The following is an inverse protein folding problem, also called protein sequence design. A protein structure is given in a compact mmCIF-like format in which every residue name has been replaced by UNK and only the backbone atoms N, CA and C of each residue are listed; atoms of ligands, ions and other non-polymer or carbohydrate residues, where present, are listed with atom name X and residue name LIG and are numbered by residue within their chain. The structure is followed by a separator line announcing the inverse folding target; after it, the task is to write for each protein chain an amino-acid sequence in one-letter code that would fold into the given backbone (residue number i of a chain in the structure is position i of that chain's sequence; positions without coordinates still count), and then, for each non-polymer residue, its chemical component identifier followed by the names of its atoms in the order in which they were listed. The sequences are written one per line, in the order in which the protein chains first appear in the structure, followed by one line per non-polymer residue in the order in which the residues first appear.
data_IF_064548940304
#
_entry.id   IF_064548940304
#
_cell.length_a   1.000
_cell.length_b   1.000
_cell.length_c   1.000
_cell.angle_alpha   90.00
_cell.angle_beta   90.00
_cell.angle_gamma   90.00
#
_symmetry.space_group_name_H-M   'P 1'
#
loop_
_entity.id
_entity.type
_entity.pdbx_description
1 polymer ?
#
# COMPACT_ATOMS: atom_id res chain seq x y z
N UNK A 1 25.31 22.16 12.53
CA UNK A 1 24.89 20.67 11.36
C UNK A 1 23.93 20.17 12.40
N UNK A 2 22.41 20.31 12.18
CA UNK A 2 21.75 19.56 13.19
C UNK A 2 21.36 18.12 12.26
N UNK A 3 21.25 16.97 13.28
CA UNK A 3 21.85 15.62 12.88
C UNK A 3 20.17 15.06 12.88
N UNK A 4 19.30 15.67 12.34
CA UNK A 4 17.92 15.34 12.76
C UNK A 4 17.14 14.75 11.70
N UNK A 5 17.69 14.79 10.26
CA UNK A 5 17.09 14.43 9.05
C UNK A 5 17.44 13.15 8.34
N UNK A 6 17.71 12.05 9.32
CA UNK A 6 18.57 10.89 8.39
C UNK A 6 17.79 9.65 8.56
N UNK A 7 16.56 9.87 9.49
CA UNK A 7 16.43 9.00 10.44
C UNK A 7 14.59 8.38 9.19
N UNK A 8 14.12 8.77 8.83
CA UNK A 8 12.98 8.79 8.60
C UNK A 8 12.39 7.66 7.39
N UNK A 9 13.76 7.87 6.34
CA UNK A 9 14.15 7.56 5.52
C UNK A 9 14.42 5.85 5.84
N UNK A 10 15.27 5.50 6.72
CA UNK A 10 15.72 4.33 7.24
C UNK A 10 14.75 3.15 7.22
N UNK A 11 14.10 3.83 8.46
CA UNK A 11 12.32 2.88 8.58
C UNK A 11 11.52 2.97 7.97
N UNK A 12 11.27 3.62 7.07
CA UNK A 12 10.95 3.47 5.70
C UNK A 12 11.18 2.55 4.65
N UNK A 13 12.39 2.44 4.05
CA UNK A 13 13.37 1.34 3.69
C UNK A 13 13.45 0.63 4.06
N UNK A 14 12.75 -0.20 5.21
CA UNK A 14 13.29 -1.11 6.01
C UNK A 14 11.83 -2.21 5.37
N UNK A 15 10.97 -1.02 5.87
CA UNK A 15 9.62 -1.67 4.98
C UNK A 15 9.58 -1.80 3.58
N UNK A 16 9.96 -0.91 2.64
CA UNK A 16 10.28 -0.69 1.43
C UNK A 16 11.39 -1.70 1.26
N UNK A 17 12.29 -1.99 1.51
CA UNK A 17 13.11 -3.51 0.96
C UNK A 17 12.38 -4.62 1.70
N UNK A 18 11.10 -4.62 1.76
CA UNK A 18 10.59 -5.86 1.67
C UNK A 18 9.82 -6.26 0.61
N UNK A 19 10.00 -7.74 -0.23
CA UNK A 19 10.07 -8.20 -1.04
C UNK A 19 8.51 -8.20 -1.71
N UNK A 20 7.86 -8.31 -0.42
CA UNK A 20 6.12 -8.82 -0.12
C UNK A 20 5.35 -7.44 -0.87
N UNK A 21 5.97 -5.92 -0.08
CA UNK A 21 5.32 -4.83 -0.55
C UNK A 21 5.93 -4.10 -1.85
N UNK A 22 7.00 -4.33 -2.59
CA UNK A 22 7.45 -4.44 -3.51
C UNK A 22 6.35 -5.05 -4.91
N UNK A 23 6.17 -6.28 -4.46
CA UNK A 23 4.92 -7.48 -5.76
C UNK A 23 3.92 -6.74 -5.41
N UNK A 24 3.24 -6.63 -4.23
CA UNK A 24 2.22 -5.80 -4.44
C UNK A 24 1.90 -4.77 -4.19
N UNK A 25 3.09 -3.57 -4.43
CA UNK A 25 3.03 -2.39 -4.99
C UNK A 25 2.82 -2.56 -6.39
N UNK A 26 3.02 -3.45 -7.22
CA UNK A 26 3.04 -3.58 -8.57
C UNK A 26 1.98 -4.09 -8.98
N UNK A 27 1.23 -4.54 -8.16
CA UNK A 27 -0.29 -5.24 -8.86
C UNK A 27 -0.89 -3.72 -9.57
N UNK A 28 -1.69 -3.60 -10.61
CA UNK A 28 -2.12 -2.77 -11.62
C UNK A 28 -3.88 -2.06 -10.83
N UNK A 29 -4.37 -3.18 -9.85
CA UNK A 29 -5.43 -2.44 -9.19
C UNK A 29 -5.61 -1.41 -8.11
N UNK A 30 -4.09 -1.68 -7.28
CA UNK A 30 -3.81 -1.55 -5.80
C UNK A 30 -3.48 0.19 -6.36
N UNK A 31 -2.63 0.55 -7.31
CA UNK A 31 -2.02 2.33 -7.82
C UNK A 31 -3.12 3.03 -7.96
N UNK A 32 -4.07 2.74 -8.54
CA UNK A 32 -5.40 3.65 -8.89
C UNK A 32 -6.03 3.68 -7.70
N UNK A 33 -6.23 2.71 -6.90
CA UNK A 33 -7.53 2.57 -5.34
C UNK A 33 -6.35 3.62 -4.53
N UNK A 34 -5.39 3.40 -4.36
CA UNK A 34 -4.41 3.97 -3.39
C UNK A 34 -4.51 5.71 -3.84
N UNK A 35 -4.16 6.13 -5.14
CA UNK A 35 -4.63 7.46 -5.82
C UNK A 35 -5.87 7.74 -5.43
N UNK A 36 -6.67 6.71 -5.60
CA UNK A 36 -8.74 7.25 -5.33
C UNK A 36 -8.28 7.73 -3.52
N UNK A 37 -7.69 6.82 -2.66
CA UNK A 37 -8.14 6.90 -1.36
C UNK A 37 -7.19 8.30 -0.76
N UNK A 38 -5.83 8.45 -1.45
CA UNK A 38 -5.79 9.88 -1.18
C UNK A 38 -6.26 10.77 -1.73
N UNK A 39 -7.00 10.97 -2.69
CA UNK A 39 -7.17 12.52 -3.09
C UNK A 39 -9.07 12.32 -2.36
N UNK A 40 -9.75 11.45 -2.11
CA UNK A 40 -11.05 11.26 -0.98
C UNK A 40 -10.69 11.91 0.09
N UNK A 41 -9.41 11.22 0.86
CA UNK A 41 -8.86 11.47 2.54
C UNK A 41 -8.32 13.09 1.98
N UNK A 42 -7.36 13.60 1.04
CA UNK A 42 -7.33 15.14 1.52
C UNK A 42 -8.59 16.21 0.95
N UNK A 43 -9.49 15.25 0.22
CA UNK A 43 -11.08 16.18 0.32
C UNK A 43 -11.70 16.24 2.01
N UNK A 44 -11.54 14.99 2.69
CA UNK A 44 -12.49 14.81 3.78
C UNK A 44 -11.59 15.74 4.87
N UNK A 45 -10.11 15.77 4.90
CA UNK A 45 -9.02 16.49 5.31
C UNK A 45 -9.44 18.24 5.32
N UNK A 46 -9.27 18.64 4.25
CA UNK A 46 -9.58 19.70 3.85
C UNK A 46 -10.84 20.78 3.96
N UNK A 47 -11.92 19.95 4.04
CA UNK A 47 -13.35 20.10 4.23
C UNK A 47 -13.55 21.04 5.27
N UNK A 48 -13.02 21.34 6.53
CA UNK A 48 -13.23 22.35 7.30
C UNK A 48 -11.61 22.33 8.32
N UNK A 49 -11.54 23.41 9.14
CA UNK A 49 -10.22 23.69 9.73
C UNK A 49 -10.06 22.62 11.12
N UNK A 50 -11.50 22.28 11.22
CA UNK A 50 -11.57 21.21 12.95
C UNK A 50 -11.27 20.00 12.09
N UNK A 51 -11.47 19.78 10.86
CA UNK A 51 -11.37 17.94 10.33
C UNK A 51 -9.01 18.11 9.75
N UNK A 52 -8.86 19.53 9.22
CA UNK A 52 -7.73 19.26 8.95
C UNK A 52 -6.74 19.63 10.32
N UNK A 53 -7.18 19.96 11.25
CA UNK A 53 -6.70 20.21 12.22
C UNK A 53 -6.45 18.40 12.75
N UNK A 54 -7.67 18.02 12.79
CA UNK A 54 -7.26 16.54 13.69
C UNK A 54 -6.57 15.40 12.88
N UNK A 55 -6.59 15.57 12.03
CA UNK A 55 -6.09 14.81 10.96
C UNK A 55 -4.54 15.12 10.73
N UNK A 56 -4.58 16.60 10.79
CA UNK A 56 -2.71 16.83 10.15
C UNK A 56 -1.98 16.39 11.52
N UNK A 57 -2.85 16.55 13.30
CA UNK A 57 -2.15 16.00 13.95
C UNK A 57 -2.52 14.75 14.32
N UNK A 58 -3.23 14.19 13.37
CA UNK A 58 -3.05 12.30 14.06
C UNK A 58 -1.68 11.83 12.77
N UNK A 59 -1.40 12.53 11.60
CA UNK A 59 -0.69 12.28 10.70
C UNK A 59 0.70 12.93 11.23
N UNK A 60 0.76 13.80 12.29
CA UNK A 60 2.11 14.27 12.94
C UNK A 60 2.25 13.46 13.88
N UNK A 61 1.57 12.65 14.00
CA UNK A 61 1.72 11.48 15.61
C UNK A 61 2.13 10.60 15.14
N UNK A 62 2.18 10.54 14.21
CA UNK A 62 2.19 8.83 13.47
C UNK A 62 3.33 9.10 12.52
N UNK A 63 3.84 10.40 12.45
CA UNK A 63 5.07 10.33 11.85
C UNK A 63 6.43 10.34 13.11
N UNK A 64 6.19 11.05 13.63
CA UNK A 64 6.78 11.29 15.26
C UNK A 64 6.78 9.91 15.72
N UNK A 65 5.97 8.99 16.01
CA UNK A 65 5.96 7.60 16.42
C UNK A 65 6.91 7.06 15.21
N UNK A 66 6.67 6.57 14.00
CA UNK A 66 8.06 6.54 13.38
C UNK A 66 9.69 6.90 13.61
N UNK A 67 9.78 8.23 13.70
CA UNK A 67 10.97 8.70 13.61
C UNK A 67 11.62 8.20 15.52
N UNK A 68 11.01 8.33 16.45
CA UNK A 68 10.86 7.42 17.82
C UNK A 68 11.06 6.07 17.65
N UNK A 69 10.48 5.19 16.42
CA UNK A 69 10.51 3.73 16.80
C UNK A 69 12.10 3.61 15.58
N UNK A 70 12.48 4.35 14.80
CA UNK A 70 13.92 4.18 14.12
C UNK A 70 14.95 3.30 14.73
N UNK A 71 15.27 3.89 15.54
CA UNK A 71 16.46 2.93 16.40
C UNK A 71 16.16 1.50 16.66
N UNK A 72 14.85 1.09 17.08
CA UNK A 72 14.14 0.37 17.36
C UNK A 72 14.00 -1.09 16.77
N UNK A 73 14.12 -0.20 15.10
CA UNK A 73 13.44 -1.44 13.64
C UNK A 73 15.07 -2.11 13.20
N UNK A 74 16.11 -1.96 13.59
CA UNK A 74 17.61 -2.52 13.46
C UNK A 74 17.18 -4.35 14.13
N UNK A 75 16.79 -4.20 15.37
CA UNK A 75 16.53 -5.41 16.37
C UNK A 75 15.22 -6.05 15.68
N UNK A 76 14.17 -5.91 15.30
CA UNK A 76 13.07 -6.66 14.31
C UNK A 76 13.57 -6.78 13.00
N UNK A 77 14.84 -6.51 12.10
CA UNK A 77 14.92 -7.19 10.95
C UNK A 77 15.10 -8.77 10.56
N UNK A 78 15.11 -9.49 11.68
CA UNK A 78 15.33 -10.76 11.21
C UNK A 78 13.97 -11.38 11.68
N UNK A 79 12.68 -10.55 12.27
CA UNK A 79 11.48 -11.14 12.33
C UNK A 79 10.83 -10.23 11.06
N UNK A 80 11.15 -9.13 10.51
CA UNK A 80 10.58 -9.05 9.94
C UNK A 80 10.73 -9.63 8.58
N UNK A 81 12.30 -9.91 7.86
CA UNK A 81 12.55 -10.94 6.89
C UNK A 81 11.79 -11.99 7.28
N UNK A 82 11.42 -12.67 8.08
CA UNK A 82 10.88 -13.84 8.44
C UNK A 82 9.41 -13.87 7.71
N UNK A 83 8.82 -12.32 8.03
CA UNK A 83 6.97 -12.50 7.92
C UNK A 83 7.11 -12.17 6.39
N UNK A 84 8.61 -11.17 5.95
CA UNK A 84 8.34 -10.91 4.38
C UNK A 84 8.21 -12.14 3.72
N UNK A 85 9.14 -13.49 4.01
CA UNK A 85 8.70 -14.57 3.55
C UNK A 85 7.87 -15.10 3.37
N UNK A 86 7.17 -15.31 4.28
CA UNK A 86 5.57 -15.81 4.32
C UNK A 86 4.80 -14.80 3.21
N UNK A 87 4.88 -13.70 3.40
CA UNK A 87 3.96 -12.88 2.80
C UNK A 87 4.20 -12.79 0.98
N UNK A 88 5.09 -13.53 0.81
CA UNK A 88 5.71 -13.34 -0.19
C UNK A 88 5.40 -14.77 -1.20
N UNK A 89 5.12 -15.83 -0.20
CA UNK A 89 4.64 -17.55 -0.16
C UNK A 89 3.24 -17.01 0.04
N UNK A 90 2.23 -15.93 0.15
CA UNK A 90 0.97 -15.82 0.50
C UNK A 90 0.39 -15.41 -0.96
N UNK A 91 1.25 -14.17 -1.14
CA UNK A 91 1.05 -13.74 -2.88
C UNK A 91 1.28 -14.85 -3.47
N UNK A 92 2.23 -15.88 -3.37
CA UNK A 92 2.53 -16.87 -4.62
C UNK A 92 1.02 -17.99 -4.72
N UNK A 93 0.26 -17.97 -3.75
CA UNK A 93 -0.54 -18.57 -3.34
C UNK A 93 -2.08 -17.99 -4.24
N UNK A 94 -1.88 -16.60 -3.65
CA UNK A 94 -3.15 -15.81 -4.93
C UNK A 94 -2.65 -15.68 -6.05
N UNK A 95 -1.84 -15.33 -6.43
CA UNK A 95 -1.11 -15.61 -8.03
C UNK A 95 -1.84 -17.13 -8.46
N UNK A 96 -1.65 -18.14 -7.77
CA UNK A 96 -1.74 -19.49 -8.19
C UNK A 96 -3.13 -19.75 -8.28
N UNK A 97 -4.08 -19.95 -7.61
CA UNK A 97 -5.83 -19.83 -7.53
C UNK A 97 -6.46 -18.72 -7.84
N UNK A 98 -5.61 -16.96 -8.17
CA UNK A 98 -6.51 -15.99 -8.69
C UNK A 98 -5.99 -15.10 -9.78
N UNK A 99 -5.47 -16.09 -11.23
CA UNK A 99 -4.80 -15.19 -11.93
C UNK A 99 -5.75 -14.13 -12.30
N UNK A 100 -6.65 -13.69 -12.53
CA UNK A 100 -7.37 -12.57 -12.26
C UNK A 100 -6.33 -11.23 -11.74
N UNK A 101 -5.51 -11.68 -10.72
CA UNK A 101 -5.02 -10.04 -10.31
C UNK A 101 -4.01 -10.07 -10.91
N UNK A 102 -3.35 -10.45 -12.12
CA UNK A 102 -2.31 -9.98 -13.18
C UNK A 102 -3.17 -9.51 -14.53
N UNK A 103 -4.08 -8.93 -14.60
CA UNK A 103 -4.75 -8.49 -15.52
C UNK A 103 -5.19 -7.29 -14.91
N UNK A 104 -5.21 -5.66 -15.73
CA UNK A 104 -5.25 -4.46 -15.79
C UNK A 104 -6.92 -4.56 -15.74
N UNK A 105 -7.62 -3.76 -14.96
CA UNK A 105 -9.26 -3.15 -14.06
C UNK A 105 -9.76 -3.35 -15.49
N UNK A 106 -9.19 -2.85 -16.76
CA UNK A 106 -9.69 -2.14 -17.34
C UNK A 106 -10.17 -3.55 -18.90
N UNK A 107 -9.20 -3.86 -18.67
CA UNK A 107 -9.28 -5.98 -19.80
C UNK A 107 -10.25 -6.87 -19.15
N UNK A 108 -10.00 -6.49 -17.67
CA UNK A 108 -11.18 -7.79 -17.30
C UNK A 108 -12.61 -6.63 -17.61
N UNK A 109 -12.98 -5.77 -17.23
CA UNK A 109 -14.16 -4.92 -17.54
C UNK A 109 -14.74 -5.05 -19.08
N UNK A 110 -13.65 -5.45 -19.77
CA UNK A 110 -14.33 -5.54 -21.32
C UNK A 110 -14.71 -6.75 -21.76
N UNK A 111 -13.82 -8.10 -20.95
CA UNK A 111 -13.56 -9.41 -21.34
C UNK A 111 -15.17 -10.24 -20.31
N UNK A 112 -15.87 -9.13 -19.11
CA UNK A 112 -16.54 -10.01 -18.62
C UNK A 112 -17.71 -8.94 -19.44
N UNK A 113 -17.42 -7.75 -20.00
CA UNK A 113 -18.73 -7.27 -20.97
C UNK A 113 -19.18 -8.01 -22.04
N UNK A 114 -17.75 -8.77 -22.68
CA UNK A 114 -17.64 -9.50 -23.79
C UNK A 114 -18.68 -11.07 -23.63
N UNK A 115 -18.02 -11.54 -22.34
CA UNK A 115 -18.53 -12.78 -21.83
C UNK A 115 -20.35 -12.41 -21.47
N UNK A 116 -20.73 -11.57 -20.67
CA UNK A 116 -22.34 -11.22 -20.96
C UNK A 116 -23.28 -10.73 -22.26
N UNK A 117 -22.41 -10.03 -22.81
CA UNK A 117 -23.14 -9.98 -24.15
C UNK A 117 -22.62 -10.93 -25.14
N UNK A 118 -22.19 -12.17 -25.36
CA UNK A 118 -21.99 -13.09 -25.53
C UNK A 118 -23.13 -14.23 -25.04
N UNK A 119 -23.53 -13.91 -23.87
CA UNK A 119 -24.73 -15.09 -23.23
C UNK A 119 -26.11 -14.47 -23.08
N UNK A 120 -25.97 -12.96 -23.78
CA UNK A 120 -27.57 -12.46 -23.85
C UNK A 120 -27.87 -12.51 -25.43
N UNK A 121 -27.13 -13.01 -26.16
CA UNK A 121 -27.59 -13.57 -27.79
C UNK A 121 -28.15 -14.48 -27.93
N UNK A 122 -29.48 -14.34 -28.26
CA UNK A 122 -30.37 -15.31 -28.31
C UNK A 122 -29.98 -16.73 -29.30
#
# INVERSE_FOLDING_TARGET
MSPSEVNQNTTLNALTQMESIDRIAHIPAIEQTVQVATTIYEKVKDYNNVTNWTFSTAESTVQKAIEISTPVVNQFEGPIKKMDGLLCSGLDYVEEKIPAVKLPPGEMYTSTKGYVNDKLQP
#
